data_IF_354779668935
#
_entry.id   IF_354779668935
#
_cell.length_a   1.000
_cell.length_b   1.000
_cell.length_c   1.000
_cell.angle_alpha   90.00
_cell.angle_beta   90.00
_cell.angle_gamma   90.00
#
_symmetry.space_group_name_H-M   'P 1'
#
loop_
_entity.id
_entity.type
_entity.pdbx_description
1 polymer ?
#
# COMPACT_ATOMS: atom_id res chain seq x y z
N UNK A 1 -25.89 9.77 30.16
CA UNK A 1 -25.06 10.91 29.86
C UNK A 1 -24.14 11.27 29.48
N UNK A 2 -22.93 10.84 30.19
CA UNK A 2 -21.58 10.66 30.21
C UNK A 2 -21.17 10.23 28.70
N UNK A 3 -21.74 8.71 28.67
CA UNK A 3 -21.48 8.40 27.54
C UNK A 3 -22.29 8.72 25.78
N UNK A 4 -23.26 9.38 25.79
CA UNK A 4 -23.62 10.16 25.04
C UNK A 4 -22.89 11.36 24.32
N UNK A 5 -22.19 12.11 25.71
CA UNK A 5 -21.31 13.13 25.54
C UNK A 5 -20.10 13.09 24.73
N UNK A 6 -19.79 12.25 25.48
CA UNK A 6 -18.42 11.39 24.46
C UNK A 6 -18.48 10.86 23.45
N UNK A 7 -19.54 9.99 23.12
CA UNK A 7 -20.42 9.91 21.35
C UNK A 7 -19.97 10.96 20.70
N UNK A 8 -20.71 11.91 21.17
CA UNK A 8 -20.93 13.11 20.37
C UNK A 8 -19.69 13.91 19.86
N UNK A 9 -18.76 14.28 21.35
CA UNK A 9 -17.49 14.41 20.95
C UNK A 9 -16.24 13.66 19.73
N UNK A 10 -16.56 12.08 19.95
CA UNK A 10 -15.57 11.55 19.40
C UNK A 10 -16.07 11.62 17.76
N UNK A 11 -17.46 11.37 18.03
CA UNK A 11 -17.77 11.66 16.22
C UNK A 11 -18.20 13.03 15.72
N UNK A 12 -17.84 13.69 16.64
CA UNK A 12 -17.36 15.68 16.01
C UNK A 12 -15.98 15.32 15.53
N UNK A 13 -15.51 15.03 16.05
CA UNK A 13 -13.83 15.25 16.04
C UNK A 13 -14.06 14.50 14.84
N UNK A 14 -14.21 12.71 14.90
CA UNK A 14 -13.93 12.07 13.22
C UNK A 14 -14.52 13.09 12.41
N UNK A 15 -15.55 13.40 12.01
CA UNK A 15 -16.45 13.79 10.97
C UNK A 15 -15.23 15.13 10.50
N UNK A 16 -15.01 16.22 11.61
CA UNK A 16 -14.13 17.08 11.25
C UNK A 16 -12.72 16.69 10.73
N UNK A 17 -12.20 15.64 11.65
CA UNK A 17 -10.38 15.21 10.92
C UNK A 17 -11.03 14.66 9.12
N UNK A 18 -12.39 13.56 9.12
CA UNK A 18 -12.37 13.24 7.88
C UNK A 18 -12.42 14.23 7.04
N UNK A 19 -13.06 14.91 7.16
CA UNK A 19 -13.10 16.47 6.39
C UNK A 19 -11.80 17.09 5.97
N UNK A 20 -11.25 17.30 7.06
CA UNK A 20 -9.32 17.89 6.65
C UNK A 20 -8.85 16.95 6.13
N UNK A 21 -8.77 15.81 6.14
CA UNK A 21 -8.36 14.96 5.46
C UNK A 21 -8.12 15.02 3.88
N UNK A 22 -9.35 15.01 3.97
CA UNK A 22 -9.63 15.44 2.13
C UNK A 22 -9.39 16.96 1.46
N UNK A 23 -9.65 17.44 2.33
CA UNK A 23 -9.45 19.32 2.17
C UNK A 23 -8.00 19.76 2.18
N UNK A 24 -7.21 19.56 3.42
CA UNK A 24 -5.37 19.70 3.67
C UNK A 24 -4.70 19.56 2.07
N UNK A 25 -4.12 20.74 2.44
CA UNK A 25 -3.37 21.07 0.88
C UNK A 25 -1.54 20.06 1.04
N UNK A 26 -1.80 19.34 2.43
CA UNK A 26 -0.35 19.23 2.93
C UNK A 26 -0.72 17.80 3.10
N UNK A 27 0.11 16.75 2.16
CA UNK A 27 -0.21 15.32 2.35
C UNK A 27 -0.04 14.57 3.39
N UNK A 28 0.94 15.40 4.24
CA UNK A 28 1.54 15.27 5.58
C UNK A 28 0.42 14.93 6.28
N UNK A 29 0.03 16.57 6.45
CA UNK A 29 -1.37 16.89 7.19
C UNK A 29 -2.43 15.96 6.98
N UNK A 30 -2.37 15.47 5.76
CA UNK A 30 -4.01 14.72 5.83
C UNK A 30 -3.77 13.51 6.35
N UNK A 31 -2.66 13.08 6.18
CA UNK A 31 -2.48 11.45 6.91
C UNK A 31 -2.65 11.49 8.29
N UNK A 32 -1.81 12.75 8.74
CA UNK A 32 -1.80 12.84 10.53
C UNK A 32 -3.55 13.04 11.26
N UNK A 33 -4.34 13.61 10.25
CA UNK A 33 -5.70 13.84 10.64
C UNK A 33 -6.31 12.44 10.19
N UNK A 34 -6.15 11.64 9.63
CA UNK A 34 -6.20 10.58 8.74
C UNK A 34 -5.98 9.76 10.20
N UNK A 35 -5.01 9.50 10.74
CA UNK A 35 -4.36 8.81 12.06
C UNK A 35 -5.52 9.47 12.82
N UNK A 36 -5.81 10.62 13.47
CA UNK A 36 -6.81 11.07 14.47
C UNK A 36 -8.01 10.50 14.02
N UNK A 37 -8.53 10.40 12.88
CA UNK A 37 -9.99 10.19 12.37
C UNK A 37 -9.88 8.68 13.00
N UNK A 38 -9.11 7.82 12.80
CA UNK A 38 -8.79 6.34 13.11
C UNK A 38 -9.16 6.57 14.83
N UNK A 39 -8.12 6.54 15.17
CA UNK A 39 -8.18 6.93 17.03
C UNK A 39 -9.74 7.30 17.67
N UNK A 40 -10.22 8.09 16.96
CA UNK A 40 -11.82 8.47 17.53
C UNK A 40 -12.62 7.58 17.31
N UNK A 41 -12.61 6.81 15.40
CA UNK A 41 -13.54 6.19 15.18
C UNK A 41 -13.15 4.67 16.19
N UNK A 42 -11.90 4.66 16.14
CA UNK A 42 -11.56 3.28 18.03
C UNK A 42 -12.54 3.77 18.77
N UNK A 43 -12.27 4.38 19.18
CA UNK A 43 -13.27 5.31 20.49
C UNK A 43 -14.73 5.37 20.47
N UNK A 44 -15.37 5.18 19.40
CA UNK A 44 -16.95 5.01 19.03
C UNK A 44 -17.07 3.37 18.77
N UNK A 45 -15.93 2.51 18.31
CA UNK A 45 -16.00 1.12 18.34
C UNK A 45 -16.21 0.39 19.88
N UNK A 46 -15.23 1.13 20.54
CA UNK A 46 -15.42 0.87 22.05
C UNK A 46 -16.68 1.51 22.79
N UNK A 47 -16.93 2.78 22.49
CA UNK A 47 -18.71 2.74 23.19
C UNK A 47 -19.05 2.05 22.97
N UNK A 48 -19.29 1.32 21.55
CA UNK A 48 -20.17 0.34 20.83
C UNK A 48 -20.03 -1.07 21.26
N UNK A 49 -19.13 -1.12 22.56
CA UNK A 49 -18.80 -2.36 22.96
C UNK A 49 -17.68 -3.57 21.55
N UNK A 50 -17.67 -2.95 20.79
CA UNK A 50 -16.92 -3.92 19.73
C UNK A 50 -15.39 -3.68 19.78
N UNK A 51 -14.86 -4.64 21.30
CA UNK A 51 -13.48 -4.09 21.43
C UNK A 51 -12.47 -4.73 20.92
N UNK A 52 -12.62 -5.97 20.24
CA UNK A 52 -11.91 -6.11 19.46
C UNK A 52 -11.35 -5.52 17.94
N UNK A 53 -12.85 -4.92 17.43
CA UNK A 53 -13.15 -4.55 16.61
C UNK A 53 -11.92 -3.02 16.63
N UNK A 54 -12.50 -2.44 17.42
CA UNK A 54 -11.29 -0.64 18.09
C UNK A 54 -9.80 -1.26 17.94
N UNK A 55 -9.51 -2.20 18.90
CA UNK A 55 -7.95 -2.55 18.75
C UNK A 55 -7.52 -3.03 17.46
N UNK A 56 -8.05 -4.07 16.77
CA UNK A 56 -7.56 -3.80 15.13
C UNK A 56 -7.45 -2.87 14.23
N UNK A 57 -8.14 -1.67 14.79
CA UNK A 57 -8.69 -0.44 13.84
C UNK A 57 -7.24 0.20 14.81
N UNK A 58 -6.79 0.08 15.89
CA UNK A 58 -5.62 0.85 16.16
C UNK A 58 -4.52 0.40 15.41
N UNK A 59 -4.31 -1.25 15.61
CA UNK A 59 -3.47 -1.86 15.52
C UNK A 59 -2.97 -1.40 13.68
N UNK A 60 -3.70 -2.04 13.20
CA UNK A 60 -3.67 -2.29 11.52
C UNK A 60 -3.82 -0.97 11.16
N UNK A 61 -4.91 0.00 11.13
CA UNK A 61 -4.71 1.03 10.35
C UNK A 61 -4.12 1.98 10.46
N UNK A 62 -3.76 2.46 11.97
CA UNK A 62 -2.99 3.10 12.50
C UNK A 62 -1.80 3.03 12.55
N UNK A 63 -1.34 2.04 13.28
CA UNK A 63 -0.03 1.43 13.08
C UNK A 63 0.70 1.03 11.79
N UNK A 64 0.18 0.05 10.97
CA UNK A 64 0.52 -0.23 9.90
C UNK A 64 0.08 0.38 8.73
N UNK A 65 -1.01 0.88 8.45
CA UNK A 65 -1.66 1.72 7.18
C UNK A 65 -1.28 3.02 7.42
N UNK A 66 -1.64 3.50 7.70
CA UNK A 66 -1.14 5.29 8.26
C UNK A 66 0.00 5.42 8.59
N UNK A 67 0.76 4.55 9.00
CA UNK A 67 2.23 4.89 9.45
C UNK A 67 2.95 4.46 7.56
N UNK A 68 3.12 3.61 7.45
CA UNK A 68 3.18 2.82 5.93
C UNK A 68 3.07 4.34 5.12
N UNK A 69 1.66 4.93 4.76
CA UNK A 69 1.24 5.85 4.31
C UNK A 69 2.03 7.18 4.31
N UNK A 70 2.17 7.68 5.56
CA UNK A 70 3.14 8.56 6.14
C UNK A 70 4.25 8.84 5.34
N UNK A 71 4.83 7.58 5.85
CA UNK A 71 6.43 7.24 5.43
C UNK A 71 6.45 7.43 3.61
N UNK A 72 5.56 6.47 2.40
CA UNK A 72 5.75 6.62 1.34
C UNK A 72 5.74 8.29 0.95
N UNK A 73 4.20 9.17 1.79
CA UNK A 73 3.98 10.64 1.16
C UNK A 73 4.98 11.11 1.62
N UNK A 74 6.05 10.88 2.67
CA UNK A 74 7.17 11.80 2.79
C UNK A 74 8.67 11.05 2.18
N UNK A 75 8.41 10.25 1.27
CA UNK A 75 9.49 10.30 0.09
C UNK A 75 8.85 10.39 -1.18
N UNK A 76 8.31 10.49 -1.06
CA UNK A 76 7.47 10.62 -2.57
C UNK A 76 8.16 12.55 -2.77
N UNK A 77 8.64 13.23 -3.51
CA UNK A 77 8.67 14.45 -4.16
C UNK A 77 7.83 14.77 -5.40
N UNK A 78 6.69 15.02 -4.71
CA UNK A 78 5.51 14.93 -5.90
C UNK A 78 5.19 16.19 -5.67
N UNK A 79 5.04 17.24 -6.68
CA UNK A 79 4.75 18.74 -6.88
C UNK A 79 3.46 18.70 -6.84
N UNK A 80 2.63 18.81 -6.16
CA UNK A 80 0.80 18.63 -5.50
C UNK A 80 0.41 20.05 -6.19
N UNK A 81 1.13 20.82 -6.37
CA UNK A 81 0.61 22.16 -7.13
C UNK A 81 -0.16 21.77 -8.40
N UNK A 82 0.77 21.06 -9.00
CA UNK A 82 0.60 20.85 -10.28
C UNK A 82 -1.02 19.48 -10.29
N UNK A 83 -0.80 18.72 -9.77
CA UNK A 83 -2.14 18.25 -9.56
C UNK A 83 -3.65 18.94 -9.63
N UNK A 84 -3.61 20.37 -9.16
CA UNK A 84 -5.08 20.35 -8.42
C UNK A 84 -5.51 21.54 -10.10
N UNK A 85 -4.46 21.67 -11.20
CA UNK A 85 -5.22 22.40 -12.25
C UNK A 85 -6.38 22.25 -12.61
N UNK A 86 -6.87 21.08 -12.64
CA UNK A 86 -8.05 19.89 -12.71
C UNK A 86 -8.95 20.08 -11.97
N UNK A 87 -9.01 20.82 -11.08
CA UNK A 87 -9.83 20.26 -9.76
C UNK A 87 -11.00 20.87 -10.06
N UNK A 88 -11.07 21.88 -10.90
CA UNK A 88 -12.39 23.11 -11.20
C UNK A 88 -13.01 22.78 -12.23
N UNK A 89 -12.35 21.88 -13.06
CA UNK A 89 -12.93 21.06 -14.47
C UNK A 89 -14.16 20.32 -13.95
N UNK A 90 -13.43 18.91 -12.81
CA UNK A 90 -14.17 18.16 -12.58
C UNK A 90 -14.76 17.87 -11.52
N UNK A 91 -14.81 19.08 -10.70
CA UNK A 91 -16.08 19.63 -9.68
C UNK A 91 -17.78 19.40 -9.91
N UNK A 92 -18.31 19.93 -11.25
CA UNK A 92 -19.46 19.35 -11.09
C UNK A 92 -19.94 17.88 -11.23
N UNK A 93 -19.11 17.02 -11.84
CA UNK A 93 -19.03 15.88 -11.81
C UNK A 93 -19.01 14.65 -10.78
N UNK A 94 -17.95 15.38 -10.18
CA UNK A 94 -17.16 14.64 -8.65
C UNK A 94 -18.82 15.13 -7.52
N UNK A 95 -19.45 16.64 -7.61
CA UNK A 95 -20.37 17.15 -6.55
C UNK A 95 -21.77 16.26 -7.32
N UNK A 96 -21.63 15.73 -8.51
CA UNK A 96 -23.36 14.91 -8.44
C UNK A 96 -22.96 13.66 -8.49
N UNK A 97 -22.26 12.90 -8.48
CA UNK A 97 -21.86 11.51 -8.34
C UNK A 97 -21.99 11.99 -6.31
N UNK A 98 -21.33 12.74 -5.62
CA UNK A 98 -20.91 12.35 -4.71
C UNK A 98 -22.75 13.38 -3.47
N UNK A 99 -23.56 13.47 -4.61
CA UNK A 99 -24.72 13.82 -3.85
C UNK A 99 -25.83 12.73 -4.03
N UNK A 100 -25.24 12.24 -5.16
CA UNK A 100 -26.09 10.51 -5.75
C UNK A 100 -25.79 9.62 -3.88
N UNK A 101 -24.34 9.26 -4.12
CA UNK A 101 -24.00 8.77 -2.96
C UNK A 101 -24.11 9.05 -1.50
N UNK A 102 -24.88 10.44 -1.43
CA UNK A 102 -25.42 11.08 -0.07
C UNK A 102 -26.76 10.50 0.24
N UNK A 103 -27.81 10.82 -1.25
CA UNK A 103 -29.06 10.42 -1.22
C UNK A 103 -29.20 8.79 -1.18
N UNK A 104 -28.65 7.95 -1.54
CA UNK A 104 -28.36 6.40 -1.46
C UNK A 104 -28.51 6.26 0.03
N UNK A 105 -27.13 6.67 0.27
CA UNK A 105 -26.89 6.20 2.14
C UNK A 105 -27.73 6.89 2.85
N UNK A 106 -28.50 7.93 2.61
CA UNK A 106 -29.94 8.77 3.27
C UNK A 106 -31.05 7.67 3.27
N UNK A 107 -31.04 7.15 2.25
CA UNK A 107 -32.44 5.99 1.95
C UNK A 107 -32.06 4.88 2.48
N UNK A 108 -31.06 4.80 2.46
CA UNK A 108 -30.75 3.42 3.24
C UNK A 108 -30.50 3.74 4.77
N UNK A 109 -30.09 4.71 5.59
CA UNK A 109 -30.50 4.52 6.53
C UNK A 109 -31.58 5.30 7.48
N UNK A 110 -32.45 5.91 6.57
CA UNK A 110 -33.77 6.65 6.71
C UNK A 110 -34.41 5.16 6.71
N UNK A 111 -34.23 4.16 5.46
CA UNK A 111 -34.77 2.97 5.67
C UNK A 111 -35.19 2.32 6.67
N UNK A 112 -34.15 2.17 7.39
CA UNK A 112 -34.32 1.33 8.47
C UNK A 112 -34.82 1.43 9.71
N UNK A 113 -35.71 1.94 9.65
CA UNK A 113 -37.04 2.08 10.14
C UNK A 113 -37.93 0.99 9.65
N UNK A 114 -38.12 0.69 8.36
CA UNK A 114 -38.80 0.37 7.53
C UNK A 114 -38.44 -1.17 7.56
N UNK A 115 -37.69 -1.72 8.35
CA UNK A 115 -37.38 -3.34 8.69
C UNK A 115 -37.75 -3.82 9.87
N UNK A 116 -38.61 -3.68 10.68
CA UNK A 116 -38.55 -4.29 11.70
C UNK A 116 -38.19 -5.68 12.23
N UNK A 117 -37.96 -6.53 11.24
CA UNK A 117 -37.62 -8.05 11.30
C UNK A 117 -36.43 -8.00 11.67
N UNK A 118 -34.84 -6.99 11.39
CA UNK A 118 -33.92 -6.84 11.26
C UNK A 118 -33.82 -6.43 12.39
N UNK A 119 -34.66 -6.15 13.77
CA UNK A 119 -34.36 -5.61 15.45
C UNK A 119 -34.13 -6.93 16.20
N UNK A 120 -34.69 -7.81 15.43
CA UNK A 120 -34.33 -9.00 16.38
C UNK A 120 -32.92 -9.58 16.18
N UNK A 121 -32.61 -9.67 14.80
CA UNK A 121 -30.73 -9.90 14.35
C UNK A 121 -29.71 -9.41 15.04
N UNK A 122 -30.02 -7.68 14.93
CA UNK A 122 -29.06 -6.89 15.79
C UNK A 122 -28.69 -6.77 17.37
N UNK A 123 -30.11 -7.35 17.97
CA UNK A 123 -30.20 -7.88 19.51
C UNK A 123 -29.60 -9.00 19.75
N UNK A 124 -28.81 -9.86 19.11
CA UNK A 124 -28.30 -10.89 20.03
C UNK A 124 -27.20 -10.79 20.39
N UNK A 125 -28.14 -11.16 22.17
CA UNK A 125 -27.48 -10.34 23.65
C UNK A 125 -26.09 -11.06 23.48
N UNK A 126 -24.96 -10.37 23.67
CA UNK A 126 -23.76 -11.13 24.41
C UNK A 126 -23.85 -11.70 25.23
N UNK A 127 -23.47 -12.70 25.35
CA UNK A 127 -23.18 -13.20 26.65
C UNK A 127 -22.35 -12.41 27.78
N UNK A 128 -22.92 -11.86 28.74
CA UNK A 128 -22.45 -10.87 29.41
C UNK A 128 -20.98 -10.91 30.52
N UNK A 129 -20.71 -12.04 30.56
CA UNK A 129 -19.57 -12.95 31.29
C UNK A 129 -18.50 -13.08 29.97
N UNK A 130 -18.54 -12.88 29.10
CA UNK A 130 -18.04 -13.72 28.46
C UNK A 130 -17.22 -11.99 27.70
N UNK A 131 -16.23 -11.97 27.44
CA UNK A 131 -15.32 -10.70 26.46
C UNK A 131 -15.88 -10.55 24.79
N UNK A 132 -15.84 -9.74 24.10
CA UNK A 132 -15.81 -9.62 22.98
C UNK A 132 -15.03 -10.58 22.19
N UNK A 133 -13.72 -10.65 22.46
CA UNK A 133 -13.00 -11.13 21.65
C UNK A 133 -12.75 -12.84 21.90
N UNK A 134 -13.25 -13.12 23.02
CA UNK A 134 -13.64 -14.71 23.22
C UNK A 134 -15.02 -15.38 22.10
N UNK A 135 -15.81 -14.08 22.26
CA UNK A 135 -16.78 -14.28 21.59
C UNK A 135 -17.05 -14.48 19.92
N UNK A 136 -15.84 -13.62 19.32
CA UNK A 136 -15.87 -13.63 18.01
C UNK A 136 -14.72 -14.47 17.73
N UNK A 137 -13.68 -14.63 18.44
CA UNK A 137 -12.65 -16.05 18.65
C UNK A 137 -13.39 -17.19 18.09
N UNK A 138 -14.42 -17.86 19.18
CA UNK A 138 -15.30 -18.94 19.21
C UNK A 138 -15.78 -19.06 17.72
N UNK A 139 -16.43 -18.30 17.15
CA UNK A 139 -17.65 -18.00 15.88
C UNK A 139 -16.86 -17.93 14.85
N UNK A 140 -14.96 -16.93 14.88
CA UNK A 140 -14.39 -17.76 13.76
C UNK A 140 -13.84 -18.69 13.74
N UNK A 141 -13.71 -19.87 14.68
CA UNK A 141 -12.84 -20.49 14.70
C UNK A 141 -13.39 -21.76 14.55
N UNK A 142 -15.18 -21.97 14.53
CA UNK A 142 -15.84 -22.56 14.40
C UNK A 142 -16.61 -23.02 13.36
N UNK A 143 -17.67 -21.76 13.47
CA UNK A 143 -18.08 -21.95 12.66
C UNK A 143 -18.27 -20.71 11.12
N UNK A 144 -17.03 -20.28 11.19
CA UNK A 144 -16.77 -19.44 9.95
C UNK A 144 -15.21 -19.55 9.59
N UNK A 145 -14.61 -20.73 10.04
CA UNK A 145 -13.06 -20.80 10.16
C UNK A 145 -12.86 -21.08 8.23
N UNK A 146 -13.91 -21.58 7.33
CA UNK A 146 -13.44 -21.23 6.00
C UNK A 146 -12.98 -20.13 5.12
N UNK A 147 -14.26 -19.16 6.08
CA UNK A 147 -14.34 -17.91 5.66
C UNK A 147 -12.63 -17.55 5.72
N UNK A 148 -12.15 -17.83 7.24
CA UNK A 148 -10.97 -17.15 7.39
C UNK A 148 -9.80 -17.59 7.43
N UNK A 149 -9.99 -19.04 6.78
CA UNK A 149 -8.65 -19.94 6.03
C UNK A 149 -8.75 -19.33 4.66
N UNK A 150 -9.79 -18.51 4.28
CA UNK A 150 -10.09 -17.61 2.50
C UNK A 150 -9.01 -16.68 2.85
N UNK A 151 -9.67 -15.63 3.96
CA UNK A 151 -8.82 -14.09 3.80
C UNK A 151 -7.79 -14.59 4.25
N UNK A 152 -6.90 -15.33 5.32
CA UNK A 152 -5.70 -15.81 5.44
C UNK A 152 -4.97 -16.35 3.47
N UNK A 153 -5.55 -16.64 2.80
CA UNK A 153 -5.14 -16.77 1.79
C UNK A 153 -5.25 -15.28 0.38
N UNK A 154 -6.03 -14.90 0.41
CA UNK A 154 -5.99 -13.07 0.09
C UNK A 154 -5.06 -12.54 0.66
N UNK A 155 -5.00 -12.52 2.30
CA UNK A 155 -3.84 -11.67 2.40
C UNK A 155 -2.20 -12.19 1.87
N UNK A 156 -2.04 -13.21 1.74
CA UNK A 156 -1.14 -14.07 1.31
C UNK A 156 -0.57 -13.47 0.04
N UNK A 157 -1.81 -13.41 -1.07
CA UNK A 157 -1.79 -13.45 -2.25
C UNK A 157 -1.23 -11.92 -2.76
N UNK A 158 -2.08 -10.48 -1.21
CA UNK A 158 -1.53 -9.52 -1.11
C UNK A 158 -0.31 -9.78 -1.15
N UNK A 159 0.14 -10.03 -0.01
CA UNK A 159 1.43 -10.17 0.04
C UNK A 159 3.19 -10.28 -0.69
N UNK A 160 2.41 -11.64 -2.01
CA UNK A 160 2.97 -11.53 -2.90
C UNK A 160 3.05 -10.76 -3.99
N UNK A 161 2.02 -10.07 -4.10
CA UNK A 161 1.70 -9.27 -4.79
C UNK A 161 2.73 -7.99 -4.62
N UNK A 162 2.70 -7.52 -3.83
CA UNK A 162 3.16 -6.22 -2.95
C UNK A 162 4.74 -6.26 -3.18
N UNK A 163 5.29 -7.87 -3.10
CA UNK A 163 6.73 -7.99 -3.26
C UNK A 163 7.07 -8.03 -4.53
N UNK A 164 6.10 -8.72 -5.39
CA UNK A 164 6.55 -8.92 -7.06
C UNK A 164 6.37 -7.37 -7.46
N UNK A 165 5.33 -6.55 -7.28
CA UNK A 165 5.77 -5.23 -7.86
C UNK A 165 6.83 -4.35 -7.46
N UNK A 166 7.05 -4.56 -6.04
CA UNK A 166 7.97 -3.61 -5.95
C UNK A 166 9.41 -3.89 -6.26
N UNK A 167 9.24 -5.25 -6.49
CA UNK A 167 10.54 -5.81 -7.07
C UNK A 167 11.38 -5.34 -8.65
N UNK A 168 11.89 -4.40 -7.74
CA UNK A 168 13.18 -3.85 -9.20
C UNK A 168 14.03 -4.53 -9.67
N UNK A 169 14.26 -4.91 -10.91
CA UNK A 169 15.22 -5.51 -10.94
C UNK A 169 16.14 -5.21 -11.56
N UNK A 170 17.40 -5.14 -11.10
CA UNK A 170 18.36 -4.50 -11.00
C UNK A 170 19.21 -4.95 -12.15
N UNK A 171 19.07 -3.91 -13.41
CA UNK A 171 19.42 -4.68 -15.23
C UNK A 171 20.58 -4.04 -14.59
N UNK A 172 22.08 -4.75 -15.51
CA UNK A 172 23.10 -5.26 -15.04
C UNK A 172 24.04 -4.89 -14.10
N UNK A 173 23.57 -5.78 -12.97
CA UNK A 173 24.56 -5.83 -12.07
C UNK A 173 26.01 -6.48 -12.49
N UNK A 174 26.89 -5.43 -12.79
CA UNK A 174 28.19 -5.81 -12.89
C UNK A 174 28.93 -7.01 -11.82
N UNK A 175 28.37 -8.42 -11.73
CA UNK A 175 28.48 -9.46 -11.46
C UNK A 175 30.32 -9.96 -11.66
N UNK A 176 30.98 -9.74 -10.86
CA UNK A 176 32.78 -9.81 -10.79
C UNK A 176 32.56 -11.25 -11.03
N UNK A 177 33.25 -11.86 -12.32
CA UNK A 177 33.66 -13.17 -12.61
C UNK A 177 35.14 -13.39 -12.32
N UNK A 178 35.16 -13.82 -10.85
CA UNK A 178 36.59 -13.97 -10.52
C UNK A 178 37.34 -15.36 -11.25
N UNK A 179 37.02 -16.35 -11.73
CA UNK A 179 37.77 -16.52 -13.04
C UNK A 179 38.38 -15.75 -14.16
N UNK A 180 37.15 -14.88 -14.53
CA UNK A 180 37.82 -13.87 -15.61
C UNK A 180 38.86 -12.86 -15.14
N UNK A 181 38.70 -12.85 -13.65
CA UNK A 181 39.80 -11.93 -13.03
C UNK A 181 41.00 -12.79 -13.25
N UNK A 182 41.42 -13.70 -12.74
CA UNK A 182 42.15 -14.79 -12.58
C UNK A 182 43.12 -15.03 -13.84
N UNK A 183 42.08 -15.53 -14.91
CA UNK A 183 43.01 -15.66 -16.55
C UNK A 183 43.33 -14.40 -17.22
N UNK A 184 43.68 -13.57 -16.62
CA UNK A 184 44.04 -11.88 -17.06
C UNK A 184 45.18 -12.24 -16.96
N UNK A 185 46.10 -12.31 -18.57
CA UNK A 185 47.54 -12.07 -18.52
C UNK A 185 47.35 -10.38 -18.93
N UNK A 186 49.18 -10.01 -18.46
CA UNK A 186 49.65 -8.53 -19.43
C UNK A 186 49.29 -8.47 -20.58
N UNK A 187 49.82 -9.61 -21.45
CA UNK A 187 49.22 -10.02 -22.63
C UNK A 187 47.87 -9.30 -23.35
N UNK A 188 46.40 -9.92 -22.33
CA UNK A 188 45.86 -9.64 -22.86
C UNK A 188 44.73 -8.33 -22.25
N UNK A 189 45.73 -7.55 -21.20
CA UNK A 189 45.20 -6.58 -20.51
C UNK A 189 45.49 -5.21 -20.46
N UNK A 190 46.91 -5.28 -21.34
CA UNK A 190 47.78 -4.16 -21.66
C UNK A 190 47.89 -4.35 -23.40
N UNK A 191 47.89 -2.97 -23.85
CA UNK A 191 48.18 -2.26 -24.81
C UNK A 191 49.35 -1.44 -24.65
N UNK A 192 50.49 -1.95 -25.46
CA UNK A 192 51.42 -1.20 -25.74
C UNK A 192 50.93 0.15 -26.89
N UNK A 193 51.04 1.40 -26.43
CA UNK A 193 50.65 2.52 -27.69
C UNK A 193 52.14 3.50 -27.68
N UNK A 194 52.07 3.34 -28.89
CA UNK A 194 53.37 4.02 -29.43
C UNK A 194 53.08 5.36 -29.88
N UNK A 195 53.21 6.80 -28.48
CA UNK A 195 53.31 7.45 -28.42
C UNK A 195 54.39 8.49 -28.68
N UNK A 196 54.54 9.53 -29.75
CA UNK A 196 55.55 10.61 -29.54
C UNK A 196 55.91 11.26 -28.91
N UNK A 197 57.67 11.38 -28.24
CA UNK A 197 58.18 11.59 -27.17
C UNK A 197 57.58 13.11 -26.89
N UNK A 198 57.13 13.57 -25.83
CA UNK A 198 56.70 15.01 -25.17
C UNK A 198 55.37 15.53 -24.94
N UNK A 199 54.32 14.36 -25.67
CA UNK A 199 53.02 14.85 -25.81
C UNK A 199 52.32 14.14 -24.66
N UNK A 200 52.30 13.93 -23.67
CA UNK A 200 52.10 13.28 -22.25
C UNK A 200 50.72 12.18 -23.02
N UNK A 201 49.92 12.26 -21.68
CA UNK A 201 48.45 11.38 -22.50
C UNK A 201 47.17 11.83 -23.45
N UNK A 202 47.34 13.60 -23.74
CA UNK A 202 46.79 14.35 -24.92
C UNK A 202 46.81 13.26 -25.61
N UNK A 203 45.68 13.13 -25.80
CA UNK A 203 45.04 12.18 -27.26
C UNK A 203 44.61 10.89 -27.10
N UNK A 204 44.99 10.26 -25.83
CA UNK A 204 44.59 8.68 -25.86
C UNK A 204 43.62 8.84 -25.32
N UNK A 205 42.20 7.99 -25.75
CA UNK A 205 41.35 8.10 -25.84
C UNK A 205 41.20 7.10 -24.56
N UNK A 206 41.35 7.25 -23.05
CA UNK A 206 41.08 6.43 -21.98
C UNK A 206 39.77 5.53 -21.93
N UNK A 207 38.52 6.06 -22.92
CA UNK A 207 37.28 4.97 -22.87
C UNK A 207 37.32 3.99 -23.67
N UNK A 208 37.72 2.81 -23.16
CA UNK A 208 37.58 1.29 -23.80
C UNK A 208 36.42 1.67 -24.42
N UNK A 209 36.47 1.29 -25.61
CA UNK A 209 34.83 0.56 -26.62
C UNK A 209 34.19 -0.21 -25.71
N UNK A 210 33.05 -0.12 -25.23
CA UNK A 210 32.24 -1.09 -24.55
C UNK A 210 32.44 -2.70 -25.15
N UNK A 211 32.95 -3.41 -24.86
CA UNK A 211 33.27 -4.78 -25.35
C UNK A 211 31.52 -4.94 -25.96
N UNK A 212 31.43 -5.09 -27.33
CA UNK A 212 30.33 -5.96 -27.66
C UNK A 212 29.77 -7.17 -26.79
N UNK A 213 28.59 -6.85 -26.44
CA UNK A 213 27.42 -8.03 -26.02
C UNK A 213 28.14 -9.45 -26.64
N UNK A 214 28.19 -10.39 -26.19
CA UNK A 214 27.98 -11.64 -26.67
C UNK A 214 26.74 -12.07 -27.57
N UNK A 215 26.88 -12.00 -28.64
CA UNK A 215 25.64 -12.44 -29.21
C UNK A 215 25.01 -13.70 -28.46
N UNK A 216 23.35 -12.82 -28.12
CA UNK A 216 22.61 -14.48 -27.92
C UNK A 216 22.68 -15.14 -28.35
N UNK A 217 23.38 -16.26 -28.34
CA UNK A 217 23.21 -17.35 -29.70
C UNK A 217 22.21 -18.24 -29.05
N UNK A 218 20.96 -17.89 -29.98
CA UNK A 218 19.83 -18.65 -30.35
C UNK A 218 19.78 -19.70 -30.46
N UNK A 219 19.88 -20.59 -29.46
CA UNK A 219 19.29 -22.22 -29.51
C UNK A 219 18.70 -22.52 -30.95
N UNK A 220 19.36 -22.63 -32.17
CA UNK A 220 18.32 -23.10 -33.24
C UNK A 220 18.07 -24.83 -32.39
N UNK A 221 16.12 -24.52 -32.14
CA UNK A 221 15.53 -25.75 -32.31
C UNK A 221 15.83 -27.22 -33.13
N UNK A 222 16.54 -27.46 -32.70
CA UNK A 222 16.76 -28.52 -34.15
C UNK A 222 15.78 -29.22 -34.15
N UNK A 223 14.71 -30.25 -34.59
CA UNK A 223 13.41 -30.95 -34.77
C UNK A 223 13.99 -32.12 -34.96
N UNK A 224 14.51 -32.90 -33.94
CA UNK A 224 14.95 -34.92 -34.17
C UNK A 224 13.53 -35.35 -34.49
N UNK A 225 14.62 -35.72 -35.95
CA UNK A 225 13.92 -36.60 -36.78
C UNK A 225 14.01 -38.08 -35.94
N UNK A 226 12.77 -38.56 -36.25
CA UNK A 226 12.01 -39.90 -35.51
C UNK A 226 12.62 -41.19 -37.03
N UNK A 227 13.57 -42.03 -36.43
CA UNK A 227 13.31 -43.51 -37.62
C UNK A 227 13.85 -44.52 -36.26
#
# INVERSE_FOLDING_TARGET
MIAQLAFYLFAGILLVSAGMVVTARNPVHSVLFLVLAFFNAAALFLLAGAEFLAMILVIVYVGAVAVLFLFVVMMLDINFSELREGFQRYLPIGATVAVILLAELAIVLGGWTLAPQSAGLRAAPMAADVSNTVQLGKILYTDYILLFQASGLVLLVAMIGAIVLTLRERGFSRNQSIAAQLDRTPASTMELLDLASGKGTKGIDFLRPKAKEPEKVTEEHHPGGHN
#
